data_IF_920513362724
#
_entry.id   IF_920513362724
#
_cell.length_a   1.000
_cell.length_b   1.000
_cell.length_c   1.000
_cell.angle_alpha   90.00
_cell.angle_beta   90.00
_cell.angle_gamma   90.00
#
_symmetry.space_group_name_H-M   'P 1'
#
loop_
_entity.id
_entity.type
_entity.pdbx_description
1 polymer ?
#
# COMPACT_ATOMS: atom_id res chain seq x y z
N UNK A 1 31.86 -36.88 20.49
CA UNK A 1 30.69 -35.41 20.66
C UNK A 1 31.45 -34.57 19.20
N UNK A 2 31.02 -34.51 17.95
CA UNK A 2 30.73 -34.03 16.80
C UNK A 2 29.38 -34.22 16.00
N UNK A 3 28.71 -35.05 16.33
CA UNK A 3 27.45 -35.01 15.78
C UNK A 3 26.44 -33.62 15.74
N UNK A 4 26.55 -32.89 16.41
CA UNK A 4 25.84 -31.51 16.94
C UNK A 4 25.92 -30.15 16.32
N UNK A 5 26.96 -30.08 15.22
CA UNK A 5 27.12 -29.12 14.51
C UNK A 5 26.81 -28.74 12.85
N UNK A 6 26.24 -29.52 12.31
CA UNK A 6 25.95 -30.01 11.26
C UNK A 6 24.35 -29.74 11.27
N UNK A 7 23.69 -29.70 11.79
CA UNK A 7 22.03 -29.31 11.94
C UNK A 7 21.57 -27.82 11.54
N UNK A 8 22.56 -26.88 11.77
CA UNK A 8 22.48 -25.90 12.01
C UNK A 8 22.53 -25.05 10.99
N UNK A 9 23.33 -25.11 10.19
CA UNK A 9 23.75 -25.24 8.98
C UNK A 9 22.34 -25.11 7.36
N UNK A 10 21.63 -25.87 7.55
CA UNK A 10 20.67 -26.19 6.69
C UNK A 10 19.12 -25.63 6.71
N UNK A 11 19.25 -24.89 7.60
CA UNK A 11 18.06 -23.81 7.40
C UNK A 11 18.07 -22.42 6.88
N UNK A 12 19.57 -21.98 6.64
CA UNK A 12 19.39 -20.81 6.16
C UNK A 12 20.06 -20.57 4.89
N UNK A 13 19.37 -21.52 3.94
CA UNK A 13 19.12 -21.55 2.31
C UNK A 13 18.00 -21.43 1.58
N UNK A 14 16.97 -20.48 2.61
CA UNK A 14 15.83 -20.53 1.84
C UNK A 14 15.97 -19.27 0.78
N UNK A 15 16.31 -19.28 -0.66
CA UNK A 15 16.29 -18.47 -0.95
C UNK A 15 15.09 -17.34 -1.11
N UNK A 16 14.88 -16.42 -0.79
CA UNK A 16 14.08 -15.66 -1.14
C UNK A 16 13.57 -15.08 -2.62
N UNK A 17 12.65 -16.06 -3.30
CA UNK A 17 12.42 -15.55 -4.20
C UNK A 17 11.60 -14.04 -4.72
N UNK A 18 12.32 -13.07 -4.69
CA UNK A 18 12.26 -11.91 -4.50
C UNK A 18 11.43 -11.66 -6.03
N UNK A 19 10.18 -12.28 -6.23
CA UNK A 19 9.72 -11.94 -7.79
C UNK A 19 9.76 -10.83 -8.04
N UNK A 20 10.39 -9.65 -8.57
CA UNK A 20 10.30 -8.20 -9.12
C UNK A 20 9.42 -8.50 -10.02
N UNK A 21 8.03 -7.95 -9.66
CA UNK A 21 7.14 -7.80 -10.57
C UNK A 21 7.53 -7.13 -12.21
N UNK A 22 7.09 -7.65 -13.22
CA UNK A 22 7.57 -6.84 -14.45
C UNK A 22 6.49 -5.91 -14.27
N UNK A 23 7.02 -4.51 -14.45
CA UNK A 23 6.29 -3.43 -14.53
C UNK A 23 6.02 -3.57 -16.17
N UNK A 24 5.18 -4.04 -16.65
CA UNK A 24 3.98 -3.99 -18.20
C UNK A 24 3.96 -2.47 -18.68
N UNK A 25 4.79 -1.85 -19.77
CA UNK A 25 4.10 -0.60 -20.43
C UNK A 25 3.43 -1.31 -21.67
N UNK A 26 2.10 -0.29 -21.48
CA UNK A 26 1.16 -0.35 -22.30
C UNK A 26 1.86 0.71 -23.56
N UNK A 27 2.23 0.17 -24.64
CA UNK A 27 2.52 1.51 -25.45
C UNK A 27 1.29 1.82 -26.47
N UNK A 28 0.77 3.18 -26.36
CA UNK A 28 -0.66 3.43 -27.18
C UNK A 28 -0.19 4.91 -28.37
N UNK A 29 -0.58 4.38 -29.44
CA UNK A 29 -0.06 5.39 -30.52
C UNK A 29 0.23 4.77 -31.70
N UNK A 30 0.68 3.58 -31.27
CA UNK A 30 1.35 3.17 -33.09
C UNK A 30 0.03 3.00 -34.44
N UNK A 31 0.85 3.49 -35.25
CA UNK A 31 -0.10 2.97 -36.71
C UNK A 31 -0.44 1.84 -36.66
N UNK A 32 -1.54 1.01 -36.88
CA UNK A 32 -1.72 -0.24 -36.93
C UNK A 32 -1.85 -0.99 -38.25
N UNK A 33 -1.83 0.53 -39.01
CA UNK A 33 -2.81 0.17 -40.82
C UNK A 33 -1.64 -1.03 -41.62
N UNK A 34 -0.23 -1.10 -40.88
CA UNK A 34 1.07 -1.61 -41.51
C UNK A 34 1.46 -3.14 -40.69
N UNK A 35 0.23 -3.45 -39.71
CA UNK A 35 0.52 -4.60 -38.63
C UNK A 35 0.43 -6.01 -39.86
N UNK A 36 0.96 -7.04 -39.79
CA UNK A 36 0.37 -7.88 -40.05
C UNK A 36 -0.49 -8.65 -39.51
N UNK A 37 -1.60 -10.04 -39.77
CA UNK A 37 -2.95 -10.67 -38.77
C UNK A 37 -1.94 -10.97 -37.74
N UNK A 38 -0.69 -11.90 -37.79
CA UNK A 38 -0.10 -12.35 -36.89
C UNK A 38 0.88 -11.58 -35.52
N UNK A 39 1.24 -9.91 -35.94
CA UNK A 39 1.34 -9.34 -35.09
C UNK A 39 0.17 -8.91 -34.28
N UNK A 40 -0.90 -8.08 -34.76
CA UNK A 40 -2.07 -8.27 -34.25
C UNK A 40 -2.58 -9.29 -33.24
N UNK A 41 -2.73 -10.17 -33.75
CA UNK A 41 -2.66 -11.57 -32.96
C UNK A 41 -2.00 -11.68 -31.36
N UNK A 42 -0.92 -11.39 -31.99
CA UNK A 42 0.12 -11.11 -30.59
C UNK A 42 -0.07 -9.87 -29.60
N UNK A 43 -0.20 -8.91 -30.51
CA UNK A 43 -0.72 -8.03 -29.69
C UNK A 43 -1.81 -8.14 -28.71
N UNK A 44 -2.93 -8.29 -29.32
CA UNK A 44 -4.52 -8.47 -28.30
C UNK A 44 -3.63 -9.81 -27.68
N UNK A 45 -3.14 -10.50 -27.35
CA UNK A 45 -2.67 -11.67 -26.49
C UNK A 45 -2.15 -11.14 -25.42
N UNK A 46 -0.89 -10.14 -25.62
CA UNK A 46 -0.03 -9.22 -24.62
C UNK A 46 -0.67 -8.07 -24.29
N UNK A 47 -1.96 -7.82 -24.64
CA UNK A 47 -3.16 -6.75 -23.89
C UNK A 47 -3.70 -7.13 -22.76
N UNK A 48 -4.83 -8.52 -23.62
CA UNK A 48 -5.56 -9.23 -22.61
C UNK A 48 -4.83 -9.90 -21.60
N UNK A 49 -3.35 -10.55 -21.91
CA UNK A 49 -2.52 -10.75 -20.32
C UNK A 49 -1.99 -9.76 -19.36
N UNK A 50 -2.43 -8.09 -19.98
CA UNK A 50 -2.02 -7.18 -18.68
C UNK A 50 -3.24 -6.50 -18.54
N UNK A 51 -4.14 -6.42 -19.10
CA UNK A 51 -5.30 -6.68 -18.24
C UNK A 51 -5.68 -7.72 -17.31
N UNK A 52 -5.56 -8.52 -17.68
CA UNK A 52 -5.59 -9.77 -16.55
C UNK A 52 -4.83 -9.26 -15.20
N UNK A 53 -3.58 -9.17 -15.37
CA UNK A 53 -2.50 -8.52 -14.34
C UNK A 53 -3.25 -7.37 -13.70
N UNK A 54 -3.57 -6.28 -14.36
CA UNK A 54 -4.42 -5.13 -13.96
C UNK A 54 -5.49 -5.51 -12.89
N UNK A 55 -6.27 -5.99 -13.65
CA UNK A 55 -7.63 -6.41 -12.77
C UNK A 55 -7.52 -7.42 -11.14
N UNK A 56 -6.47 -8.61 -11.85
CA UNK A 56 -5.75 -9.10 -10.33
C UNK A 56 -5.07 -7.85 -9.38
N UNK A 57 -5.01 -6.69 -9.64
CA UNK A 57 -4.23 -6.27 -8.96
C UNK A 57 -4.85 -5.20 -8.01
N UNK A 58 -6.24 -5.04 -8.99
CA UNK A 58 -7.19 -4.28 -8.33
C UNK A 58 -7.86 -4.44 -7.55
N UNK A 59 -8.10 -5.88 -7.72
CA UNK A 59 -8.77 -7.15 -6.72
C UNK A 59 -8.60 -7.20 -5.57
N UNK A 60 -6.49 -7.30 -5.49
CA UNK A 60 -6.41 -7.68 -4.51
C UNK A 60 -6.26 -5.93 -3.61
N UNK A 61 -6.09 -5.13 -4.04
CA UNK A 61 -5.39 -3.72 -3.94
C UNK A 61 -7.40 -3.87 -2.99
N UNK A 62 -8.74 -3.82 -3.72
CA UNK A 62 -10.08 -3.75 -3.21
C UNK A 62 -9.82 -4.72 -1.76
N UNK A 63 -9.26 -5.63 -1.87
CA UNK A 63 -9.42 -6.50 -0.48
C UNK A 63 -8.46 -6.41 0.19
N UNK A 64 -7.59 -5.87 0.20
CA UNK A 64 -6.33 -5.33 1.58
C UNK A 64 -7.03 -4.13 1.99
N UNK A 65 -7.77 -3.11 1.06
CA UNK A 65 -8.30 -1.96 1.49
C UNK A 65 -9.56 -2.86 2.41
N UNK A 66 -10.03 -4.17 2.53
CA UNK A 66 -10.88 -4.57 3.52
C UNK A 66 -10.15 -5.08 4.74
N UNK A 67 -9.02 -5.40 4.65
CA UNK A 67 -8.36 -5.88 5.83
C UNK A 67 -6.74 -5.13 6.15
N UNK A 68 -7.00 -3.69 6.92
CA UNK A 68 -6.29 -3.04 7.28
C UNK A 68 -5.73 -3.61 8.56
N UNK A 69 -4.87 -4.72 8.63
CA UNK A 69 -4.70 -5.45 10.19
C UNK A 69 -3.36 -5.06 10.73
N UNK A 70 -2.53 -3.97 10.22
CA UNK A 70 -1.48 -2.82 10.12
C UNK A 70 -2.07 -2.27 11.46
N UNK A 71 -1.87 -2.43 12.54
CA UNK A 71 -2.24 -1.91 13.86
C UNK A 71 -2.27 -0.13 13.41
N UNK A 72 -3.74 -0.19 13.25
CA UNK A 72 -3.63 1.55 12.78
C UNK A 72 -3.76 2.27 13.87
N UNK A 73 -2.84 3.43 13.89
CA UNK A 73 -2.63 4.48 15.24
C UNK A 73 -3.74 5.64 15.02
N UNK A 74 -5.04 5.38 15.94
CA UNK A 74 -5.86 6.16 16.05
C UNK A 74 -5.47 7.02 17.38
N UNK A 75 -5.39 8.82 16.97
CA UNK A 75 -4.85 9.63 17.33
C UNK A 75 -6.28 10.39 17.70
N UNK A 76 -6.42 11.27 18.55
CA UNK A 76 -7.46 12.18 18.78
C UNK A 76 -6.76 13.36 19.39
N UNK A 77 -7.75 14.88 19.25
CA UNK A 77 -7.49 15.92 20.17
C UNK A 77 -8.50 16.73 20.22
N UNK A 78 -8.96 17.05 21.87
CA UNK A 78 -10.22 17.92 22.05
C UNK A 78 -9.76 19.49 21.98
N UNK A 79 -10.46 20.32 20.89
CA UNK A 79 -10.34 21.40 20.59
C UNK A 79 -11.82 22.06 20.89
N UNK A 80 -12.03 23.47 21.61
CA UNK A 80 -13.62 23.66 21.83
C UNK A 80 -14.48 23.24 22.18
N UNK A 81 -14.56 22.24 22.95
CA UNK A 81 -15.51 21.10 23.45
C UNK A 81 -16.15 20.31 22.21
N UNK A 82 -15.13 19.98 21.43
CA UNK A 82 -15.08 19.25 19.98
C UNK A 82 -13.69 17.81 19.62
N UNK A 83 -14.30 16.90 20.03
CA UNK A 83 -12.74 15.77 19.77
C UNK A 83 -12.81 15.18 18.05
N UNK A 84 -11.74 16.13 17.94
CA UNK A 84 -10.94 15.65 16.64
C UNK A 84 -10.68 13.81 16.63
N UNK A 85 -10.86 13.27 15.42
CA UNK A 85 -10.43 11.79 15.49
C UNK A 85 -10.26 11.59 14.33
N UNK A 86 -8.76 11.09 13.93
CA UNK A 86 -8.26 10.33 12.81
C UNK A 86 -7.04 9.55 12.84
N UNK A 87 -7.30 8.62 11.97
CA UNK A 87 -5.92 7.32 12.40
C UNK A 87 -4.99 7.53 11.00
N UNK A 88 -4.15 6.35 10.49
CA UNK A 88 -3.25 6.13 10.20
C UNK A 88 -2.49 5.22 10.08
N UNK A 89 -1.94 4.74 9.16
CA UNK A 89 -0.37 3.78 9.13
C UNK A 89 0.69 3.74 10.01
N UNK A 90 0.99 4.95 10.47
CA UNK A 90 1.58 5.32 11.37
C UNK A 90 1.39 6.00 11.93
N UNK A 91 1.97 6.15 13.72
CA UNK A 91 1.60 7.69 14.34
C UNK A 91 1.65 9.02 14.07
N UNK A 92 2.88 9.41 13.18
CA UNK A 92 2.76 10.29 13.09
C UNK A 92 1.93 10.75 11.69
N UNK A 93 1.14 9.79 10.94
CA UNK A 93 0.33 9.92 9.99
C UNK A 93 -0.87 10.20 10.41
N UNK A 94 -1.22 9.33 11.81
CA UNK A 94 -2.73 9.74 12.70
C UNK A 94 -2.55 11.34 12.98
N UNK A 95 -1.49 11.71 13.62
CA UNK A 95 -1.40 13.20 14.49
C UNK A 95 -1.07 14.01 12.95
N UNK A 96 -0.48 13.79 12.06
CA UNK A 96 -0.74 15.21 10.76
C UNK A 96 -2.51 15.00 10.73
N UNK A 97 -3.20 13.86 10.56
CA UNK A 97 -4.37 13.81 9.75
C UNK A 97 -5.24 14.60 10.81
N UNK A 98 -4.91 14.14 12.30
CA UNK A 98 -5.70 14.87 13.49
C UNK A 98 -5.93 16.13 13.62
N UNK A 99 -4.52 16.80 13.67
CA UNK A 99 -4.34 18.48 13.84
C UNK A 99 -4.85 19.15 12.50
N UNK A 100 -4.85 18.22 11.23
CA UNK A 100 -5.38 18.93 9.70
C UNK A 100 -6.97 18.97 9.89
N UNK A 101 -7.37 17.81 10.71
CA UNK A 101 -8.89 18.07 10.79
C UNK A 101 -9.38 19.35 12.36
N UNK A 102 -8.51 19.16 12.86
CA UNK A 102 -8.44 20.44 14.18
C UNK A 102 -8.59 21.75 13.54
N UNK A 103 -7.36 21.91 12.46
CA UNK A 103 -7.20 23.30 12.34
C UNK A 103 -8.32 24.13 10.61
N UNK A 104 -8.41 22.85 10.51
CA UNK A 104 -9.84 22.85 9.39
C UNK A 104 -10.83 23.55 10.23
N UNK A 105 -11.29 22.89 11.47
CA UNK A 105 -12.74 22.66 12.05
C UNK A 105 -12.52 24.12 13.40
N UNK A 106 -11.49 24.25 13.39
CA UNK A 106 -11.22 25.21 14.36
C UNK A 106 -9.88 26.34 14.04
N UNK A 107 -9.99 27.55 14.62
CA UNK A 107 -8.44 28.26 14.39
C UNK A 107 -7.29 27.32 14.92
N UNK A 108 -6.22 27.46 13.97
CA UNK A 108 -5.36 26.54 14.65
C UNK A 108 -4.47 27.20 15.41
N UNK A 109 -4.68 28.34 16.02
CA UNK A 109 -4.01 28.30 17.68
C UNK A 109 -4.49 27.37 18.90
N UNK A 110 -5.69 26.31 18.67
CA UNK A 110 -6.06 25.35 19.60
C UNK A 110 -5.88 24.02 19.27
N UNK A 111 -4.77 23.62 18.09
CA UNK A 111 -4.58 22.91 17.96
C UNK A 111 -2.86 22.36 17.66
N UNK A 112 -2.61 22.12 19.27
CA UNK A 112 -1.06 22.00 19.57
C UNK A 112 -0.79 20.32 19.28
N UNK A 113 0.08 20.19 19.01
CA UNK A 113 0.76 18.38 18.42
C UNK A 113 0.70 18.13 20.46
N UNK A 114 1.38 18.71 21.42
CA UNK A 114 1.25 18.12 22.41
C UNK A 114 -0.13 17.58 23.19
N UNK A 115 -0.94 18.05 22.60
CA UNK A 115 -2.82 17.90 23.17
C UNK A 115 -3.13 16.62 22.29
N UNK A 116 -2.47 15.96 21.54
CA UNK A 116 -2.82 14.63 20.59
C UNK A 116 -2.63 13.53 21.68
N UNK A 117 -3.21 12.84 21.76
CA UNK A 117 -3.42 11.37 22.28
C UNK A 117 -3.90 10.46 21.15
N UNK A 118 -2.58 9.49 21.28
CA UNK A 118 -2.65 8.31 19.93
C UNK A 118 -2.43 6.60 21.10
N UNK A 119 -3.57 5.75 20.33
CA UNK A 119 -4.20 4.41 20.58
C UNK A 119 -3.41 3.71 19.52
N UNK A 120 -2.44 2.91 19.73
CA UNK A 120 -3.02 1.62 18.63
C UNK A 120 -3.84 0.68 19.29
N UNK A 121 -4.23 -0.11 18.69
CA UNK A 121 -4.80 -1.67 18.83
C UNK A 121 -3.83 -2.79 18.59
#
# INVERSE_FOLDING_TARGET
MKAFLITLALILAIPSATFARDIFKIQVGRDYDRYSNKELRRRVWELERAVAQLQDQVFQLAMDKGHSSTADWTCHIQSFSKTHVASGRTKASAIAQVLKKCSDATSSVHCAERDVVCSNE
#
